data_IF_000015962831
#
_entry.id   IF_000015962831
#
_cell.length_a   1.000
_cell.length_b   1.000
_cell.length_c   1.000
_cell.angle_alpha   90.00
_cell.angle_beta   90.00
_cell.angle_gamma   90.00
#
_symmetry.space_group_name_H-M   'P 1'
#
loop_
_entity.id
_entity.type
_entity.pdbx_description
1 polymer ?
#
# COMPACT_ATOMS: atom_id res chain seq x y z
N UNK A 1 -12.84 -31.14 1.61
CA UNK A 1 -11.17 -31.29 1.24
C UNK A 1 -11.08 -29.71 1.80
N UNK A 2 -10.01 -29.31 2.55
CA UNK A 2 -9.64 -28.09 2.28
C UNK A 2 -7.71 -27.89 1.90
N UNK A 3 -7.76 -27.40 0.93
CA UNK A 3 -6.03 -26.93 0.65
C UNK A 3 -5.54 -25.18 0.86
N UNK A 4 -4.28 -25.91 1.22
CA UNK A 4 -3.16 -24.47 1.60
C UNK A 4 -2.29 -24.06 0.72
N UNK A 5 -2.18 -22.59 0.39
CA UNK A 5 -0.89 -22.38 -0.41
C UNK A 5 -0.29 -21.38 0.02
N UNK A 6 0.72 -21.22 -0.34
CA UNK A 6 2.06 -20.64 -0.46
C UNK A 6 1.96 -19.85 -1.99
N UNK A 7 2.17 -18.36 -1.53
CA UNK A 7 2.39 -17.89 -2.49
C UNK A 7 3.79 -16.60 -2.51
N UNK A 8 4.88 -16.63 -2.68
CA UNK A 8 5.74 -15.55 -2.79
C UNK A 8 5.14 -14.76 -3.77
N UNK A 9 5.94 -13.26 -3.07
CA UNK A 9 5.80 -12.13 -4.45
C UNK A 9 6.47 -12.16 -5.85
N UNK A 10 5.53 -12.11 -6.56
CA UNK A 10 6.26 -12.30 -7.71
C UNK A 10 6.25 -14.11 -8.29
N UNK A 11 5.94 -14.64 -7.71
CA UNK A 11 5.93 -15.86 -8.31
C UNK A 11 4.08 -16.86 -8.17
N UNK A 12 4.36 -17.66 -8.98
CA UNK A 12 2.97 -18.45 -8.81
C UNK A 12 2.46 -19.57 -7.49
N UNK A 13 1.43 -19.75 -6.69
CA UNK A 13 0.97 -19.90 -5.83
C UNK A 13 1.11 -21.20 -5.97
N UNK A 14 1.71 -21.88 -4.62
CA UNK A 14 2.46 -23.61 -4.94
C UNK A 14 1.38 -24.39 -3.48
N UNK A 15 0.93 -25.00 -3.63
CA UNK A 15 -0.22 -26.34 -2.88
C UNK A 15 1.23 -26.15 -1.57
N UNK A 16 1.21 -25.71 -0.50
CA UNK A 16 1.41 -26.23 0.81
C UNK A 16 1.17 -27.41 1.19
N UNK A 17 -0.26 -27.69 1.34
CA UNK A 17 -0.52 -29.41 2.44
C UNK A 17 -2.02 -29.02 1.41
N UNK A 18 -2.63 -30.32 1.58
CA UNK A 18 -4.08 -30.49 1.81
C UNK A 18 -4.74 -31.29 3.10
N UNK A 19 -6.13 -30.87 3.51
CA UNK A 19 -6.82 -31.81 4.67
C UNK A 19 -7.84 -32.48 4.01
N UNK A 20 -7.40 -34.01 4.38
CA UNK A 20 -8.77 -34.74 3.99
C UNK A 20 -9.31 -35.76 4.62
N UNK A 21 -10.78 -35.84 5.19
CA UNK A 21 -11.02 -36.89 6.35
C UNK A 21 -9.98 -36.71 7.55
N UNK A 22 -9.93 -35.60 7.50
CA UNK A 22 -9.28 -35.16 8.95
C UNK A 22 -7.36 -35.79 8.92
N UNK A 23 -7.43 -36.28 7.99
CA UNK A 23 -5.47 -36.61 7.11
C UNK A 23 -5.48 -35.40 6.76
N UNK A 24 -4.05 -34.71 7.12
CA UNK A 24 -3.10 -34.04 6.65
C UNK A 24 -1.86 -34.51 5.58
N UNK A 25 -2.10 -34.07 4.43
CA UNK A 25 -1.11 -34.43 3.37
C UNK A 25 -0.14 -33.27 2.99
N UNK A 26 1.32 -32.94 3.74
CA UNK A 26 2.11 -31.89 3.28
C UNK A 26 2.75 -32.17 1.66
N UNK A 27 2.75 -30.80 0.70
CA UNK A 27 3.75 -31.06 -0.21
C UNK A 27 5.18 -31.59 -0.25
N UNK A 28 5.72 -32.38 -0.97
CA UNK A 28 7.19 -33.35 -1.10
C UNK A 28 8.40 -31.64 -1.00
N UNK A 29 7.99 -30.48 -0.98
CA UNK A 29 8.75 -29.46 -1.28
C UNK A 29 8.83 -28.15 0.18
N UNK A 30 7.94 -29.15 0.84
CA UNK A 30 7.92 -28.52 2.43
C UNK A 30 7.90 -29.10 3.52
N UNK A 31 9.20 -28.66 4.39
CA UNK A 31 9.22 -29.49 5.95
C UNK A 31 8.25 -29.80 6.82
N UNK A 32 7.47 -31.31 6.41
CA UNK A 32 6.27 -31.67 7.40
C UNK A 32 6.55 -31.34 8.74
N UNK A 33 7.36 -31.02 8.86
CA UNK A 33 7.47 -30.57 11.09
C UNK A 33 7.38 -29.15 11.62
N UNK A 34 7.25 -28.68 10.13
CA UNK A 34 6.91 -27.24 10.47
C UNK A 34 5.28 -26.73 10.11
N UNK A 35 4.48 -27.55 9.11
CA UNK A 35 3.25 -27.26 9.08
C UNK A 35 2.09 -28.05 9.90
N UNK A 36 1.31 -27.60 10.61
CA UNK A 36 -0.01 -27.72 11.40
C UNK A 36 -0.97 -27.48 10.90
N UNK A 37 -2.15 -28.25 10.76
CA UNK A 37 -3.53 -27.76 10.34
C UNK A 37 -4.26 -28.51 11.54
N UNK A 38 -5.08 -27.75 11.94
CA UNK A 38 -6.40 -28.05 12.92
C UNK A 38 -7.84 -27.62 12.18
N UNK A 39 -8.50 -28.41 11.89
CA UNK A 39 -10.45 -28.78 11.15
C UNK A 39 -10.94 -28.10 13.19
N UNK A 40 -11.57 -27.17 12.87
CA UNK A 40 -12.70 -27.33 14.16
C UNK A 40 -14.54 -27.49 13.04
N UNK A 41 -14.71 -28.59 13.06
CA UNK A 41 -16.39 -28.80 12.68
C UNK A 41 -17.64 -28.27 13.27
N UNK A 42 -17.65 -27.60 14.47
CA UNK A 42 -18.03 -27.08 15.00
C UNK A 42 -18.20 -25.38 15.02
N UNK A 43 -16.88 -24.91 15.01
CA UNK A 43 -16.26 -23.56 14.46
C UNK A 43 -16.77 -23.58 12.68
N UNK A 44 -16.50 -24.33 11.77
CA UNK A 44 -16.66 -24.29 10.55
C UNK A 44 -15.06 -23.65 10.53
N UNK A 45 -14.12 -23.92 10.67
CA UNK A 45 -12.56 -23.26 10.61
C UNK A 45 -11.72 -24.53 10.19
N UNK A 46 -10.79 -24.08 9.83
CA UNK A 46 -9.67 -24.61 9.07
C UNK A 46 -8.46 -23.79 9.40
N UNK A 47 -7.67 -24.00 10.78
CA UNK A 47 -6.47 -22.82 10.91
C UNK A 47 -4.82 -23.70 10.47
N UNK A 48 -4.02 -23.07 10.16
CA UNK A 48 -2.52 -23.67 9.45
C UNK A 48 -1.82 -22.53 10.76
N UNK A 49 -1.04 -23.73 11.09
CA UNK A 49 0.08 -23.06 12.04
C UNK A 49 1.64 -23.36 11.46
N UNK A 50 2.12 -22.63 11.60
CA UNK A 50 3.95 -22.67 11.12
C UNK A 50 4.35 -22.46 12.37
N UNK A 51 5.45 -23.57 12.80
CA UNK A 51 6.74 -23.56 13.33
C UNK A 51 7.83 -22.75 12.79
N UNK A 52 8.66 -22.51 13.94
CA UNK A 52 9.67 -22.08 13.82
C UNK A 52 9.96 -21.13 12.97
N UNK A 53 9.36 -20.06 12.66
CA UNK A 53 8.71 -19.25 11.63
C UNK A 53 10.39 -18.60 11.30
N UNK A 54 10.84 -18.48 9.72
CA UNK A 54 11.82 -18.04 9.12
C UNK A 54 11.80 -17.01 8.27
N UNK A 55 12.93 -16.38 8.13
CA UNK A 55 12.64 -15.08 6.85
C UNK A 55 11.50 -15.75 5.66
N UNK A 56 12.25 -17.18 5.28
CA UNK A 56 11.49 -17.54 3.75
C UNK A 56 10.17 -17.94 3.80
N UNK A 57 9.63 -17.68 5.32
CA UNK A 57 8.14 -18.09 5.19
C UNK A 57 7.25 -16.90 4.77
N UNK A 58 8.17 -15.65 4.79
CA UNK A 58 6.97 -14.19 3.83
C UNK A 58 6.54 -15.15 2.98
N UNK A 59 5.40 -14.62 2.30
CA UNK A 59 4.34 -14.88 1.87
C UNK A 59 3.20 -14.49 2.10
N UNK A 60 2.19 -14.97 1.10
CA UNK A 60 0.71 -14.80 0.70
C UNK A 60 0.33 -16.32 1.19
N UNK A 61 -0.65 -16.67 2.30
CA UNK A 61 -0.96 -18.04 1.99
C UNK A 61 -2.41 -17.93 2.39
N UNK A 62 -3.09 -18.81 1.24
CA UNK A 62 -4.57 -18.96 0.67
C UNK A 62 -4.94 -20.12 1.37
N UNK A 63 -6.60 -20.47 1.70
CA UNK A 63 -7.13 -21.22 2.10
C UNK A 63 -7.97 -21.84 0.93
N UNK A 64 -8.13 -22.48 0.08
CA UNK A 64 -9.30 -23.22 -1.00
C UNK A 64 -9.89 -24.28 -1.02
N UNK A 65 -11.21 -24.62 -0.89
CA UNK A 65 -11.89 -25.72 -1.15
C UNK A 65 -12.54 -26.05 -2.24
N UNK A 66 -13.00 -27.10 -2.44
CA UNK A 66 -13.69 -27.46 -3.50
C UNK A 66 -15.71 -27.15 -3.51
N UNK A 67 -16.24 -26.82 -3.83
CA UNK A 67 -18.03 -26.30 -3.48
C UNK A 67 -18.12 -27.47 -4.93
N UNK A 68 -19.12 -28.07 -4.14
CA UNK A 68 -20.17 -28.99 -4.53
C UNK A 68 -21.24 -28.34 -5.40
N UNK A 69 -21.41 -27.28 -5.17
CA UNK A 69 -22.67 -26.65 -5.67
C UNK A 69 -23.22 -26.76 -6.98
N UNK A 70 -22.39 -26.48 -7.89
CA UNK A 70 -22.71 -26.67 -9.52
C UNK A 70 -22.62 -28.08 -10.02
N UNK A 71 -23.93 -28.26 -10.30
CA UNK A 71 -24.28 -29.70 -10.96
C UNK A 71 -23.01 -30.00 -11.88
N UNK A 72 -22.16 -30.57 -12.38
CA UNK A 72 -21.34 -31.38 -12.94
C UNK A 72 -19.97 -30.48 -13.10
N UNK A 73 -20.01 -29.62 -12.48
CA UNK A 73 -18.14 -28.82 -12.04
C UNK A 73 -17.70 -28.77 -10.97
N UNK A 74 -16.66 -28.97 -10.32
CA UNK A 74 -16.25 -28.72 -9.17
C UNK A 74 -15.37 -27.21 -9.54
N UNK A 75 -16.00 -25.96 -8.73
CA UNK A 75 -15.16 -25.17 -8.65
C UNK A 75 -14.65 -25.18 -7.28
N UNK A 76 -13.08 -24.56 -7.77
CA UNK A 76 -12.55 -24.05 -6.48
C UNK A 76 -12.37 -22.89 -6.20
N UNK A 77 -12.68 -22.60 -5.02
CA UNK A 77 -12.88 -21.08 -3.77
C UNK A 77 -12.00 -21.07 -3.35
N UNK A 78 -11.34 -19.82 -3.19
CA UNK A 78 -10.10 -19.67 -2.58
C UNK A 78 -10.47 -18.15 -1.71
N UNK A 79 -9.69 -18.43 -0.47
CA UNK A 79 -10.09 -17.24 0.39
C UNK A 79 -9.15 -16.06 0.12
N UNK A 80 -9.21 -15.02 0.77
CA UNK A 80 -8.70 -13.60 0.43
C UNK A 80 -7.37 -13.64 0.19
N UNK A 81 -6.76 -14.33 1.06
CA UNK A 81 -5.61 -14.64 1.66
C UNK A 81 -5.24 -13.89 2.91
N UNK A 82 -4.02 -14.21 3.51
CA UNK A 82 -2.97 -13.49 4.81
C UNK A 82 -1.61 -13.56 4.06
N UNK A 83 -1.21 -11.84 4.41
CA UNK A 83 0.20 -12.19 3.61
C UNK A 83 0.93 -11.78 4.92
N UNK A 84 1.97 -13.13 5.34
CA UNK A 84 2.96 -13.04 6.27
C UNK A 84 4.08 -12.04 6.27
N UNK A 85 4.29 -11.42 6.92
CA UNK A 85 5.17 -10.47 6.96
C UNK A 85 5.95 -11.35 8.12
N UNK A 86 7.36 -11.25 7.67
CA UNK A 86 8.63 -12.01 8.88
C UNK A 86 9.66 -10.78 8.83
N UNK A 87 9.71 -10.02 10.17
CA UNK A 87 10.38 -8.84 10.31
C UNK A 87 11.00 -8.74 12.19
N UNK A 88 12.29 -8.03 11.80
CA UNK A 88 12.81 -7.94 12.84
C UNK A 88 12.33 -6.64 13.66
N UNK A 89 11.88 -6.03 12.64
CA UNK A 89 11.11 -4.58 13.16
C UNK A 89 9.65 -4.49 13.70
N UNK A 90 9.26 -4.38 15.05
CA UNK A 90 7.71 -4.40 15.40
C UNK A 90 6.62 -3.74 14.54
N UNK A 91 5.59 -4.43 14.67
CA UNK A 91 4.38 -3.64 14.23
C UNK A 91 4.26 -2.44 15.09
N UNK A 92 3.78 -1.67 14.04
CA UNK A 92 3.26 0.12 14.90
C UNK A 92 2.24 1.01 14.09
N UNK A 93 1.27 1.05 14.95
CA UNK A 93 -0.29 1.41 14.38
C UNK A 93 0.34 3.04 13.55
N UNK A 94 -0.54 3.35 12.73
CA UNK A 94 -0.34 4.91 12.16
C UNK A 94 -0.71 5.46 13.17
N UNK A 95 0.78 6.45 12.87
CA UNK A 95 1.05 7.80 14.36
C UNK A 95 -0.44 8.99 13.48
N UNK A 96 -0.63 9.15 12.25
CA UNK A 96 -1.90 10.23 12.25
C UNK A 96 -2.71 9.79 10.82
N UNK A 97 -3.66 10.13 10.97
CA UNK A 97 -4.71 9.84 10.42
C UNK A 97 -5.57 10.73 10.06
N UNK A 98 -6.29 11.25 9.00
CA UNK A 98 -7.04 12.21 8.90
C UNK A 98 -8.10 12.28 7.70
N UNK A 99 -9.08 13.24 7.67
CA UNK A 99 -9.71 13.11 6.34
C UNK A 99 -9.65 14.82 5.94
N UNK A 100 -9.29 14.82 4.56
CA UNK A 100 -9.49 16.47 3.94
C UNK A 100 -10.54 15.86 2.79
N UNK A 101 -11.45 17.29 2.85
CA UNK A 101 -12.08 17.72 1.81
C UNK A 101 -11.70 19.05 0.88
N UNK A 102 -12.43 18.39 -0.57
CA UNK A 102 -12.31 19.49 -1.10
C UNK A 102 -13.38 19.49 -2.42
N UNK A 103 -14.04 20.66 -2.16
CA UNK A 103 -14.99 21.03 -3.12
C UNK A 103 -14.40 21.16 -5.04
N UNK A 104 -15.61 20.73 -5.70
CA UNK A 104 -15.20 21.36 -6.97
C UNK A 104 -16.13 21.24 -7.78
N UNK A 105 -16.73 22.37 -8.64
CA UNK A 105 -17.79 22.15 -9.09
C UNK A 105 -18.98 21.17 -8.58
N UNK A 106 -19.56 20.72 -9.02
CA UNK A 106 -20.94 19.67 -8.46
C UNK A 106 -20.73 18.37 -7.72
N UNK A 107 -19.25 18.51 -7.60
CA UNK A 107 -18.61 17.36 -6.60
C UNK A 107 -17.79 17.23 -5.13
N UNK A 108 -17.89 17.00 -4.46
CA UNK A 108 -17.31 16.64 -3.28
C UNK A 108 -15.96 15.69 -3.40
N UNK A 109 -14.82 15.42 -2.87
CA UNK A 109 -13.85 14.53 -2.68
C UNK A 109 -13.21 14.79 -1.58
N UNK A 110 -13.50 13.54 -0.83
CA UNK A 110 -12.76 13.41 0.65
C UNK A 110 -11.41 12.39 0.20
N UNK A 111 -10.99 12.57 0.97
CA UNK A 111 -9.17 12.02 1.19
C UNK A 111 -8.73 11.62 2.35
N UNK A 112 -9.09 10.32 2.58
CA UNK A 112 -8.44 9.43 3.65
C UNK A 112 -6.74 9.24 3.29
N UNK A 113 -6.28 10.17 4.62
CA UNK A 113 -4.46 10.35 4.74
C UNK A 113 -4.24 9.28 6.36
N UNK A 114 -3.71 8.37 6.16
CA UNK A 114 -3.22 7.40 6.81
C UNK A 114 -1.72 7.14 7.13
N UNK A 115 -0.59 8.02 7.91
CA UNK A 115 0.69 7.85 7.84
C UNK A 115 1.27 7.12 9.05
N UNK A 116 2.55 6.62 8.59
CA UNK A 116 3.26 6.10 9.42
C UNK A 116 2.93 4.88 10.32
N UNK A 117 2.79 3.86 9.26
CA UNK A 117 2.45 2.61 9.91
C UNK A 117 3.48 1.81 9.80
N UNK A 118 3.17 0.32 10.20
CA UNK A 118 4.56 -0.36 9.44
C UNK A 118 3.83 -2.46 10.55
N UNK A 119 3.65 -3.33 9.49
CA UNK A 119 3.84 -3.56 8.47
C UNK A 119 2.84 -2.79 7.12
N UNK A 120 3.35 -2.82 5.72
CA UNK A 120 3.03 -1.92 4.89
C UNK A 120 0.87 -2.94 4.56
N UNK A 121 0.90 -3.45 5.06
CA UNK A 121 -0.59 -4.75 4.89
C UNK A 121 -1.42 -3.45 5.74
N UNK A 122 -2.58 -3.16 5.07
CA UNK A 122 -3.45 -2.12 5.62
C UNK A 122 -4.86 -2.56 4.56
N UNK A 123 -6.26 -2.17 5.25
CA UNK A 123 -7.27 -2.29 4.15
C UNK A 123 -7.77 -1.03 4.84
N UNK A 124 -8.15 -0.59 3.69
CA UNK A 124 -9.39 0.74 3.70
C UNK A 124 -10.17 0.50 3.49
N UNK A 125 -11.65 1.35 3.67
CA UNK A 125 -12.96 1.05 2.95
C UNK A 125 -14.04 2.21 3.28
N UNK A 126 -14.45 2.59 2.52
CA UNK A 126 -15.39 3.89 2.59
C UNK A 126 -16.69 3.30 3.12
N UNK A 127 -17.81 3.65 4.43
CA UNK A 127 -19.00 3.30 4.96
C UNK A 127 -19.91 4.61 4.67
N UNK A 128 -20.85 4.53 3.66
CA UNK A 128 -22.25 5.73 4.80
C UNK A 128 -23.33 4.46 5.09
N UNK A 129 -23.32 5.19 6.06
CA UNK A 129 -24.27 4.26 7.15
C UNK A 129 -24.30 2.82 7.37
N UNK A 130 -22.85 2.49 7.59
CA UNK A 130 -22.24 1.28 8.02
C UNK A 130 -22.25 0.45 6.78
N UNK A 131 -22.85 0.71 5.72
CA UNK A 131 -22.71 0.05 4.31
C UNK A 131 -21.57 0.86 3.49
N UNK A 132 -20.82 -0.64 2.96
CA UNK A 132 -19.65 -0.56 2.76
C UNK A 132 -19.88 0.18 0.95
N UNK A 133 -19.23 1.26 0.56
CA UNK A 133 -19.33 2.69 -0.99
C UNK A 133 -18.14 1.58 -1.66
N UNK A 134 -18.22 1.32 -2.76
CA UNK A 134 -17.38 0.44 -3.37
C UNK A 134 -17.10 1.82 -4.60
N UNK A 135 -18.51 2.60 -4.91
CA UNK A 135 -18.69 3.21 -6.36
C UNK A 135 -17.85 4.96 -6.26
N UNK A 136 -17.40 5.09 -7.33
CA UNK A 136 -16.04 6.00 -6.92
C UNK A 136 -15.11 6.57 -6.06
N UNK A 137 -14.63 5.09 -5.23
CA UNK A 137 -13.60 4.75 -4.40
C UNK A 137 -12.16 4.74 -4.85
N UNK A 138 -11.13 5.73 -5.20
CA UNK A 138 -10.15 5.21 -5.69
C UNK A 138 -9.34 4.74 -4.35
N UNK A 139 -8.56 3.48 -4.35
CA UNK A 139 -7.80 3.36 -3.35
C UNK A 139 -5.97 3.67 -3.86
N UNK A 140 -4.97 4.63 -3.15
CA UNK A 140 -3.68 4.35 -3.94
C UNK A 140 -3.15 3.42 -3.64
N UNK A 141 -1.78 3.61 -3.50
CA UNK A 141 -0.65 2.49 -3.40
C UNK A 141 -0.06 3.11 -2.10
N UNK A 142 0.16 2.08 -0.94
CA UNK A 142 1.01 2.43 0.31
C UNK A 142 2.81 2.90 -0.72
N UNK A 143 3.21 3.83 -0.06
CA UNK A 143 4.42 4.34 -0.15
C UNK A 143 5.29 4.51 1.40
N UNK A 144 6.57 3.95 1.17
CA UNK A 144 7.77 4.14 2.07
C UNK A 144 7.74 4.97 2.06
N UNK A 145 8.37 5.45 3.49
CA UNK A 145 8.95 6.87 4.27
C UNK A 145 10.88 6.42 4.20
N UNK A 146 11.28 7.27 4.64
CA UNK A 146 12.91 7.27 4.93
C UNK A 146 13.38 6.70 6.12
N UNK A 147 11.89 6.49 7.14
CA UNK A 147 11.84 5.60 8.44
C UNK A 147 11.49 4.54 8.61
N UNK A 148 11.48 3.73 7.37
CA UNK A 148 10.78 2.36 6.78
C UNK A 148 9.23 2.62 7.47
N UNK A 149 8.78 3.24 7.30
CA UNK A 149 7.10 3.56 7.81
C UNK A 149 6.55 3.62 6.63
N UNK A 150 4.85 3.08 6.89
CA UNK A 150 4.20 3.16 5.20
C UNK A 150 3.19 4.47 5.73
N UNK A 151 2.42 4.73 4.74
CA UNK A 151 1.78 5.82 4.15
C UNK A 151 0.72 5.45 3.48
N UNK A 152 -0.32 5.80 3.18
CA UNK A 152 -1.51 5.59 2.21
C UNK A 152 -2.57 6.45 1.73
N UNK A 153 -3.15 6.60 0.67
CA UNK A 153 -4.38 7.97 1.01
C UNK A 153 -5.45 6.36 0.06
N UNK A 154 -6.80 6.74 0.60
CA UNK A 154 -7.74 6.88 -0.49
C UNK A 154 -9.18 8.12 -0.56
N UNK A 155 -9.73 7.70 -1.83
CA UNK A 155 -10.28 9.21 -2.18
C UNK A 155 -11.70 8.34 -2.27
N UNK A 156 -12.31 9.10 -2.06
CA UNK A 156 -14.46 9.13 -2.35
C UNK A 156 -14.15 10.02 -2.91
N UNK A 157 -15.44 10.07 -4.10
CA UNK A 157 -15.99 11.16 -4.77
C UNK A 157 -17.30 11.09 -4.83
N UNK A 158 -18.15 12.18 -4.47
CA UNK A 158 -19.06 12.33 -4.26
C UNK A 158 -20.34 13.36 -4.86
N UNK A 159 -21.31 13.27 -5.42
CA UNK A 159 -22.40 14.64 -6.07
C UNK A 159 -22.36 15.84 -4.21
N UNK A 160 -22.66 17.08 -5.00
CA UNK A 160 -22.54 17.98 -3.45
C UNK A 160 -23.97 17.96 -3.20
N UNK A 161 -24.94 17.17 -3.79
CA UNK A 161 -25.83 16.76 -3.36
C UNK A 161 -25.57 15.56 -1.73
N UNK A 162 -25.12 15.22 -2.09
CA UNK A 162 -24.88 14.48 -0.79
C UNK A 162 -23.61 14.81 0.33
N UNK A 163 -23.79 16.37 0.39
CA UNK A 163 -23.13 16.44 1.88
C UNK A 163 -23.81 16.51 2.69
N UNK A 164 -24.93 16.22 2.76
CA UNK A 164 -25.58 15.94 4.25
C UNK A 164 -24.97 14.42 4.95
N UNK A 165 -24.79 13.45 3.98
CA UNK A 165 -24.43 12.28 4.38
C UNK A 165 -23.26 12.16 5.18
N UNK A 166 -23.55 11.05 6.22
CA UNK A 166 -22.06 10.63 6.84
C UNK A 166 -21.43 9.69 6.05
N UNK A 167 -20.33 9.77 5.70
CA UNK A 167 -19.35 8.89 5.14
C UNK A 167 -18.46 8.83 6.50
N UNK A 168 -17.19 7.54 6.45
CA UNK A 168 -16.91 7.62 7.16
C UNK A 168 -15.59 6.39 6.22
N UNK A 169 -13.88 7.13 6.73
CA UNK A 169 -13.28 5.83 6.19
C UNK A 169 -12.53 5.08 6.84
N UNK A 170 -12.44 4.07 7.06
CA UNK A 170 -12.52 3.16 8.15
C UNK A 170 -11.58 1.95 7.40
N UNK A 171 -10.53 1.73 8.33
CA UNK A 171 -9.32 0.94 8.36
C UNK A 171 -8.85 0.18 9.37
N UNK A 172 -8.03 -0.64 8.77
CA UNK A 172 -7.78 -2.00 9.80
C UNK A 172 -6.17 -2.45 9.63
N UNK A 173 -5.82 -2.47 10.38
CA UNK A 173 -4.45 -2.49 10.36
C UNK A 173 -3.97 -3.20 11.32
N UNK A 174 -3.47 -4.80 11.30
CA UNK A 174 -3.28 -5.56 11.93
C UNK A 174 -4.16 -6.14 12.63
N UNK A 175 -4.55 -6.26 13.90
CA UNK A 175 -5.83 -6.60 14.80
C UNK A 175 -6.48 -5.24 14.93
N UNK A 176 -6.36 -3.94 14.97
CA UNK A 176 -6.64 -2.79 15.49
C UNK A 176 -7.91 -2.01 14.10
N UNK A 177 -9.06 -1.67 14.37
CA UNK A 177 -9.94 -1.27 13.34
C UNK A 177 -10.47 0.24 14.01
N UNK A 178 -9.75 1.07 13.27
CA UNK A 178 -10.38 2.70 12.86
C UNK A 178 -11.16 3.21 12.16
N UNK A 179 -11.97 4.39 13.01
CA UNK A 179 -13.33 4.77 11.86
C UNK A 179 -13.25 6.11 12.44
N UNK A 180 -12.86 7.31 11.02
CA UNK A 180 -12.71 8.47 10.75
C UNK A 180 -14.21 9.18 10.11
N UNK A 181 -14.83 9.99 10.98
CA UNK A 181 -15.84 10.69 10.18
C UNK A 181 -16.01 11.52 9.36
N UNK A 182 -16.53 12.24 7.97
CA UNK A 182 -16.58 12.62 7.45
C UNK A 182 -16.58 14.25 7.83
N UNK A 183 -17.96 14.17 8.57
CA UNK A 183 -18.19 15.31 9.31
C UNK A 183 -18.03 15.69 10.90
N UNK A 184 -17.49 16.33 11.35
CA UNK A 184 -16.99 17.08 12.55
C UNK A 184 -15.51 17.28 12.57
N UNK A 185 -14.85 17.76 13.63
CA UNK A 185 -13.60 18.41 14.28
C UNK A 185 -12.56 18.11 13.36
N UNK A 186 -12.82 16.59 12.78
CA UNK A 186 -11.44 15.67 12.39
C UNK A 186 -11.90 16.12 10.89
N UNK A 187 -12.20 16.96 10.07
CA UNK A 187 -11.77 17.38 8.76
C UNK A 187 -11.57 18.85 8.87
N UNK A 188 -10.37 18.64 7.97
CA UNK A 188 -9.03 19.52 7.61
C UNK A 188 -9.69 20.31 6.01
N UNK A 189 -10.50 21.44 6.26
CA UNK A 189 -10.52 21.74 4.98
C UNK A 189 -9.21 22.85 4.14
N UNK A 190 -9.09 21.61 3.20
CA UNK A 190 -8.14 21.93 2.48
C UNK A 190 -8.12 22.99 1.96
N UNK A 191 -7.36 24.83 2.72
CA UNK A 191 -7.36 25.94 2.54
C UNK A 191 -6.63 26.11 0.93
N UNK A 192 -7.17 26.66 0.79
CA UNK A 192 -7.27 27.43 -0.86
C UNK A 192 -6.10 27.13 -1.44
N UNK A 193 -6.15 26.85 -2.89
CA UNK A 193 -5.14 27.17 -4.02
C UNK A 193 -3.69 27.74 -3.71
N UNK A 194 -3.51 28.35 -2.50
CA UNK A 194 -2.12 28.68 -2.47
C UNK A 194 -0.55 27.66 -1.94
N UNK A 195 -1.57 26.72 -1.38
CA UNK A 195 -0.49 25.75 -1.00
C UNK A 195 -0.01 24.58 -1.49
N UNK A 196 -0.74 24.22 -2.51
CA UNK A 196 -0.29 23.30 -3.83
C UNK A 196 0.93 24.15 -4.91
N UNK A 197 0.77 24.57 -5.00
CA UNK A 197 1.52 25.74 -5.96
C UNK A 197 2.52 25.96 -5.45
N UNK A 198 2.79 26.10 -3.87
CA UNK A 198 4.09 26.73 -3.58
C UNK A 198 4.98 25.67 -3.00
N UNK A 199 4.42 23.89 -2.27
CA UNK A 199 5.22 22.89 -2.47
C UNK A 199 5.73 22.07 -3.68
N UNK A 200 4.99 22.83 -4.45
CA UNK A 200 5.64 22.41 -6.66
C UNK A 200 6.59 23.57 -7.27
N UNK A 201 6.54 24.26 -6.78
CA UNK A 201 7.56 25.67 -6.78
C UNK A 201 8.80 25.72 -6.52
N UNK A 202 8.59 24.74 -5.20
CA UNK A 202 9.87 24.94 -4.12
C UNK A 202 10.78 24.06 -4.52
N UNK A 203 10.39 22.50 -5.56
CA UNK A 203 10.84 21.66 -5.93
C UNK A 203 11.32 22.03 -7.39
N UNK A 204 10.74 22.62 -7.99
CA UNK A 204 10.90 22.60 -10.07
C UNK A 204 11.95 24.23 -9.41
N UNK A 205 12.08 24.94 -8.20
CA UNK A 205 12.86 26.43 -8.10
C UNK A 205 14.13 25.72 -7.89
N UNK A 206 14.49 24.71 -7.09
CA UNK A 206 15.33 23.67 -6.62
C UNK A 206 16.11 23.82 -7.55
N UNK A 207 15.57 22.88 -8.33
CA UNK A 207 16.30 22.35 -9.79
C UNK A 207 16.39 23.24 -10.47
N UNK A 208 15.55 23.95 -10.96
CA UNK A 208 16.08 25.21 -12.27
C UNK A 208 17.23 26.30 -11.50
N UNK A 209 17.54 26.09 -10.10
CA UNK A 209 18.37 27.14 -9.79
C UNK A 209 19.46 26.49 -9.54
N UNK A 210 19.95 24.59 -9.33
CA UNK A 210 20.86 24.13 -9.22
C UNK A 210 21.31 24.09 -11.22
N UNK A 211 20.10 23.94 -11.99
CA UNK A 211 20.24 23.93 -13.42
C UNK A 211 21.09 25.00 -13.72
N UNK A 212 19.98 26.18 -13.58
CA UNK A 212 21.58 27.72 -14.34
C UNK A 212 22.47 27.93 -13.30
N UNK A 213 23.27 27.49 -12.17
CA UNK A 213 24.10 27.42 -11.68
C UNK A 213 25.25 26.44 -12.16
N UNK A 214 25.10 25.32 -12.55
CA UNK A 214 25.58 24.85 -13.29
C UNK A 214 25.73 25.00 -14.89
N UNK A 215 25.11 25.26 -15.37
CA UNK A 215 25.34 25.96 -16.87
C UNK A 215 26.10 27.28 -16.12
N UNK A 216 26.08 27.95 -15.52
CA UNK A 216 27.15 29.29 -15.64
C UNK A 216 28.15 28.96 -15.34
N UNK A 217 28.35 27.49 -14.28
CA UNK A 217 29.85 27.17 -14.18
C UNK A 217 30.46 26.62 -15.18
N UNK A 218 29.78 26.24 -16.11
CA UNK A 218 30.14 25.68 -16.96
C UNK A 218 30.69 26.64 -18.41
N UNK A 219 29.82 27.54 -18.63
CA UNK A 219 30.15 28.47 -19.33
C UNK A 219 31.25 29.64 -18.71
N UNK A 220 31.47 29.42 -17.55
CA UNK A 220 32.64 30.04 -16.94
C UNK A 220 33.93 29.13 -17.86
N UNK A 221 33.82 27.75 -17.25
CA UNK A 221 35.05 27.22 -17.86
C UNK A 221 35.21 27.30 -19.00
N UNK A 222 33.91 26.90 -20.46
CA UNK A 222 34.25 27.31 -21.42
C UNK A 222 35.37 28.57 -21.80
N UNK A 223 34.59 29.81 -21.19
CA UNK A 223 35.72 31.16 -21.62
C UNK A 223 37.17 30.65 -21.06
N UNK A 224 37.08 30.37 -19.58
CA UNK A 224 38.44 30.25 -19.02
C UNK A 224 39.51 29.34 -20.18
N UNK A 225 38.70 28.07 -20.41
CA UNK A 225 40.00 27.56 -21.74
C UNK A 225 39.97 28.23 -22.93
N UNK A 226 38.93 28.76 -23.54
CA UNK A 226 39.33 29.64 -24.66
C UNK A 226 40.38 30.47 -24.62
N UNK A 227 40.24 31.63 -22.95
CA UNK A 227 41.45 32.33 -23.53
C UNK A 227 42.70 31.69 -22.90
N UNK A 228 42.51 30.43 -22.50
CA UNK A 228 44.03 29.69 -22.13
C UNK A 228 44.45 29.27 -23.86
N UNK A 229 43.41 28.91 -24.23
CA UNK A 229 43.87 28.60 -25.83
C UNK A 229 44.84 29.79 -26.76
N UNK A 230 43.76 30.78 -26.73
CA UNK A 230 44.38 32.35 -27.27
C UNK A 230 45.84 32.51 -27.00
N UNK A 231 46.12 32.26 -25.73
CA UNK A 231 47.12 33.07 -25.14
C UNK A 231 48.35 31.93 -25.55
N UNK A 232 48.05 30.54 -25.52
CA UNK A 232 48.66 30.00 -26.39
C UNK A 232 49.08 30.14 -27.84
N UNK A 233 48.43 30.23 -28.19
CA UNK A 233 48.30 30.53 -29.81
C UNK A 233 49.48 31.58 -30.16
N UNK A 234 48.91 32.56 -29.17
CA UNK A 234 50.00 33.99 -29.32
C UNK A 234 51.35 34.11 -29.04
N UNK A 235 51.52 33.20 -27.89
CA UNK A 235 53.20 32.48 -27.61
C UNK A 235 53.51 31.75 -29.04
N UNK A 236 53.18 31.03 -29.92
CA UNK A 236 53.52 30.24 -30.58
C UNK A 236 53.47 30.96 -31.95
N UNK A 237 53.03 32.06 -32.13
CA UNK A 237 52.87 32.21 -33.52
C UNK A 237 53.78 33.55 -33.50
N UNK A 238 54.41 33.73 -32.56
CA UNK A 238 55.19 35.29 -31.78
C UNK A 238 56.93 34.70 -32.04
#
# INVERSE_FOLDING_TARGET
>A
VVHWYKQKEGEAPERLLFVSGGKVAIESGFQANRYMTEISSVQKQCVLTIKDVIPDDAATYYCAYWDPHLIGYYNKVFGSGTKLIVSEKSSSPPKNSEILQKKHGNQIMYVCFIEKFYPEVIRVTWTEDEKEVTDNVVKGDTWQSEEDEYSIASWLTVPAESEDKKYYCKYEHEEKSTSLPTQADSVKTASQEEDCRTVFNRGNLMYRLMHRTAYLVYIILLLKSSMYNIIILFFIYR
#
